data_IF_275787616568
#
_entry.id   IF_275787616568
#
_cell.length_a   1.000
_cell.length_b   1.000
_cell.length_c   1.000
_cell.angle_alpha   90.00
_cell.angle_beta   90.00
_cell.angle_gamma   90.00
#
_symmetry.space_group_name_H-M   'P 1'
#
loop_
_entity.id
_entity.type
_entity.pdbx_description
1 polymer ?
#
# COMPACT_ATOMS: atom_id res chain seq x y z
N UNK A 1 8.24 -24.52 0.01
CA UNK A 1 9.43 -24.07 0.54
C UNK A 1 10.01 -22.49 0.63
N UNK A 2 10.22 -21.89 1.65
CA UNK A 2 10.69 -20.77 1.15
C UNK A 2 12.43 -20.42 0.79
N UNK A 3 12.67 -20.60 -0.49
CA UNK A 3 13.91 -20.18 -0.49
C UNK A 3 14.37 -19.25 -0.41
N UNK A 4 15.23 -18.67 0.63
CA UNK A 4 16.14 -17.67 0.82
C UNK A 4 17.37 -17.63 -0.41
N UNK A 5 17.15 -16.27 -1.35
CA UNK A 5 18.68 -16.71 -2.33
C UNK A 5 17.86 -17.27 -3.72
N UNK A 6 16.58 -17.21 -3.54
CA UNK A 6 16.46 -16.91 -5.60
C UNK A 6 16.79 -16.33 -6.19
N UNK A 7 17.83 -17.46 -7.04
CA UNK A 7 18.64 -16.39 -8.63
C UNK A 7 17.45 -15.89 -9.35
N UNK A 8 17.04 -14.99 -9.64
CA UNK A 8 16.54 -14.47 -10.52
C UNK A 8 17.35 -14.57 -12.22
N UNK A 9 16.91 -15.31 -13.16
CA UNK A 9 17.47 -15.11 -13.99
C UNK A 9 17.37 -14.07 -15.24
N UNK A 10 15.77 -13.23 -14.73
CA UNK A 10 15.65 -12.22 -15.44
C UNK A 10 15.08 -11.19 -14.66
N UNK A 11 15.57 -9.99 -14.71
CA UNK A 11 15.42 -8.89 -13.96
C UNK A 11 13.75 -8.24 -13.78
N UNK A 12 13.16 -8.67 -15.33
CA UNK A 12 11.45 -8.38 -15.03
C UNK A 12 10.86 -9.04 -14.26
N UNK A 13 11.03 -10.70 -13.88
CA UNK A 13 10.46 -11.37 -13.28
C UNK A 13 10.64 -11.08 -11.60
N UNK A 14 11.62 -10.70 -11.08
CA UNK A 14 11.95 -9.96 -10.18
C UNK A 14 10.95 -8.83 -9.61
N UNK A 15 11.03 -7.79 -11.16
CA UNK A 15 10.04 -6.29 -10.83
C UNK A 15 8.51 -6.99 -10.31
N UNK A 16 8.08 -7.63 -11.29
CA UNK A 16 6.70 -8.24 -11.49
C UNK A 16 6.71 -9.27 -9.76
N UNK A 17 7.39 -9.41 -9.07
CA UNK A 17 7.09 -9.56 -7.51
C UNK A 17 7.29 -8.66 -6.46
N UNK A 18 8.07 -7.95 -7.09
CA UNK A 18 8.24 -6.12 -6.08
C UNK A 18 6.85 -5.56 -6.14
N UNK A 19 6.11 -5.53 -7.87
CA UNK A 19 5.17 -4.96 -7.96
C UNK A 19 3.65 -5.61 -7.27
N UNK A 20 3.69 -6.99 -7.21
CA UNK A 20 2.23 -7.50 -6.87
C UNK A 20 2.15 -7.36 -5.26
N UNK A 21 3.95 -7.65 -4.80
CA UNK A 21 3.66 -7.61 -3.15
C UNK A 21 3.28 -6.18 -2.83
N UNK A 22 3.77 -5.33 -3.55
CA UNK A 22 3.41 -4.18 -2.91
C UNK A 22 1.64 -3.83 -3.17
N UNK A 23 0.99 -4.12 -4.72
CA UNK A 23 -0.55 -4.63 -4.73
C UNK A 23 -0.96 -5.05 -3.56
N UNK A 24 -0.48 -6.43 -2.67
CA UNK A 24 -0.96 -6.69 -1.41
C UNK A 24 -0.89 -6.01 -0.52
N UNK A 25 0.13 -5.15 -0.82
CA UNK A 25 0.26 -4.07 0.73
C UNK A 25 -0.24 -3.35 0.74
N UNK A 26 -0.77 -2.55 -0.09
CA UNK A 26 -1.56 -1.50 -0.65
C UNK A 26 -3.03 -1.70 -0.16
N UNK A 27 -3.63 -2.74 -1.11
CA UNK A 27 -5.24 -3.24 -0.45
C UNK A 27 -4.74 -3.53 0.90
N UNK A 28 -4.38 -4.40 1.57
CA UNK A 28 -4.27 -4.73 3.11
C UNK A 28 -4.42 -3.67 3.82
N UNK A 29 -3.57 -2.63 3.66
CA UNK A 29 -3.41 -1.28 4.57
C UNK A 29 -4.58 -0.91 4.05
N UNK A 30 -4.97 0.11 3.14
CA UNK A 30 -6.22 0.47 2.57
C UNK A 30 -7.41 -0.25 3.18
N UNK A 31 -7.96 -1.81 3.53
CA UNK A 31 -8.70 -2.05 4.20
C UNK A 31 -8.66 -2.09 5.25
N UNK A 32 -7.69 -2.19 6.71
CA UNK A 32 -7.09 -1.80 7.63
C UNK A 32 -7.51 -0.75 7.68
N UNK A 33 -7.02 0.22 7.37
CA UNK A 33 -7.39 2.25 7.54
C UNK A 33 -8.25 2.71 7.34
N UNK A 34 -8.83 1.53 6.49
CA UNK A 34 -10.29 2.20 6.05
C UNK A 34 -11.44 1.46 7.52
N UNK A 35 -10.94 0.28 8.05
CA UNK A 35 -11.82 -0.28 9.12
C UNK A 35 -11.16 1.20 10.69
N UNK A 36 -10.11 0.62 10.59
CA UNK A 36 -9.35 2.06 11.82
C UNK A 36 -9.75 3.73 11.35
N UNK A 37 -10.46 4.39 11.85
CA UNK A 37 -10.59 5.60 11.24
C UNK A 37 -9.61 6.25 11.42
N UNK A 38 -8.66 6.20 10.17
CA UNK A 38 -7.37 6.82 10.60
C UNK A 38 -7.54 7.56 9.49
N UNK A 39 -7.29 9.24 9.56
CA UNK A 39 -7.29 10.35 8.73
C UNK A 39 -6.20 11.16 8.51
N UNK A 40 -6.03 12.03 7.31
CA UNK A 40 -5.20 12.88 7.18
C UNK A 40 -3.81 12.64 6.69
N UNK A 41 -2.49 13.26 7.79
CA UNK A 41 -1.42 13.14 7.09
C UNK A 41 -0.96 11.98 7.90
N UNK A 42 -1.34 11.70 8.58
CA UNK A 42 -0.82 9.95 9.86
C UNK A 42 -0.91 8.93 9.12
N UNK A 43 -2.21 8.98 8.26
CA UNK A 43 -2.57 7.37 7.75
C UNK A 43 -1.91 7.34 6.38
N UNK A 44 -2.10 8.77 5.72
CA UNK A 44 -0.38 8.59 4.41
C UNK A 44 0.80 8.46 4.93
N UNK A 45 1.50 8.93 5.76
CA UNK A 45 2.67 8.80 6.21
C UNK A 45 2.96 7.69 6.45
N UNK A 46 2.07 6.91 7.70
CA UNK A 46 2.31 5.41 7.80
C UNK A 46 2.13 4.50 6.84
N UNK A 47 1.44 5.34 5.56
CA UNK A 47 1.45 4.05 4.51
C UNK A 47 2.80 3.99 3.81
N UNK A 48 3.74 5.52 3.57
CA UNK A 48 4.63 5.47 2.83
C UNK A 48 6.05 4.52 3.83
N UNK A 49 5.71 4.83 5.02
CA UNK A 49 6.98 4.26 6.16
C UNK A 49 6.97 2.70 6.03
N UNK A 50 5.48 2.04 6.02
CA UNK A 50 5.27 0.14 6.15
C UNK A 50 5.74 0.17 4.71
N UNK A 51 5.43 0.44 4.01
CA UNK A 51 5.46 0.49 2.29
C UNK A 51 7.28 0.22 2.09
N UNK A 52 7.59 1.28 2.21
CA UNK A 52 9.11 1.22 2.17
C UNK A 52 10.00 0.26 2.89
N UNK A 53 9.31 0.09 4.27
CA UNK A 53 10.00 -0.40 5.35
C UNK A 53 9.96 -2.08 5.01
N UNK A 54 8.85 -2.26 4.53
CA UNK A 54 8.21 -3.82 3.98
C UNK A 54 9.31 -4.41 2.77
N UNK A 55 9.83 -3.06 1.59
CA UNK A 55 10.46 -3.24 0.74
C UNK A 55 11.62 -3.76 0.76
N UNK A 56 11.52 -2.55 1.63
CA UNK A 56 13.37 -2.51 1.99
C UNK A 56 13.93 -3.94 2.54
N UNK A 57 13.07 -3.94 3.78
CA UNK A 57 13.32 -5.52 4.42
C UNK A 57 13.14 -6.58 3.36
N UNK A 58 12.69 -6.82 2.65
CA UNK A 58 12.43 -7.65 1.45
C UNK A 58 13.92 -7.91 0.71
N UNK A 59 14.27 -7.08 -0.05
CA UNK A 59 15.08 -7.31 -0.95
C UNK A 59 16.43 -7.24 0.24
N UNK A 60 16.76 -6.34 1.05
CA UNK A 60 18.18 -6.25 1.61
C UNK A 60 17.98 -7.32 2.90
N UNK A 61 16.98 -7.99 3.38
CA UNK A 61 17.00 -9.02 4.51
C UNK A 61 16.86 -10.69 3.83
N UNK A 62 16.03 -10.61 2.95
CA UNK A 62 15.83 -11.86 2.27
C UNK A 62 15.99 -12.58 1.03
N UNK A 63 16.52 -11.38 0.26
CA UNK A 63 16.84 -11.50 -0.88
C UNK A 63 18.41 -11.27 -1.32
N UNK A 64 19.05 -10.62 -0.63
CA UNK A 64 20.43 -9.91 -0.71
C UNK A 64 21.14 -9.96 -1.94
N UNK A 65 19.98 -9.05 -2.75
CA UNK A 65 20.24 -8.62 -4.55
C UNK A 65 21.19 -8.11 -4.06
N UNK A 66 22.41 -8.14 -5.11
CA UNK A 66 23.33 -7.05 -5.36
C UNK A 66 22.80 -6.04 -5.98
N UNK A 67 22.56 -4.58 -5.46
CA UNK A 67 21.26 -3.78 -6.15
C UNK A 67 22.30 -3.03 -7.29
N UNK A 68 23.10 -3.30 -7.73
CA UNK A 68 24.06 -2.87 -8.90
C UNK A 68 23.34 -3.75 -10.14
N UNK A 69 22.84 -4.81 -9.87
CA UNK A 69 22.51 -5.48 -10.91
C UNK A 69 21.12 -6.01 -11.64
N UNK A 70 20.67 -4.74 -10.64
CA UNK A 70 18.93 -4.90 -11.00
C UNK A 70 18.71 -3.10 -11.27
N UNK A 71 20.08 -2.59 -11.72
CA UNK A 71 19.30 -1.26 -12.40
C UNK A 71 19.58 -0.18 -10.71
N UNK A 72 19.84 -1.16 -9.63
CA UNK A 72 19.81 0.44 -7.98
C UNK A 72 18.70 0.23 -7.93
N UNK A 73 18.89 0.13 -6.26
CA UNK A 73 17.59 0.16 -5.67
C UNK A 73 16.38 1.22 -5.93
N UNK A 74 17.07 2.10 -6.42
CA UNK A 74 15.89 2.73 -7.07
C UNK A 74 14.69 2.77 -8.21
N UNK A 75 15.12 1.58 -8.70
CA UNK A 75 14.32 1.36 -9.97
C UNK A 75 13.36 0.27 -8.96
N UNK A 76 13.74 -0.71 -8.04
CA UNK A 76 13.19 -1.67 -7.33
C UNK A 76 12.63 -0.88 -6.14
N UNK A 77 12.80 0.52 -5.95
CA UNK A 77 11.73 1.39 -4.68
C UNK A 77 10.80 1.87 -5.66
N UNK A 78 10.92 2.30 -7.31
CA UNK A 78 9.71 3.23 -7.53
C UNK A 78 8.39 2.01 -8.26
N UNK A 79 9.33 0.78 -8.94
CA UNK A 79 7.95 -0.04 -9.20
C UNK A 79 6.92 -0.21 -8.61
N UNK A 80 5.99 -0.34 -9.38
CA UNK A 80 4.51 -0.97 -8.13
C UNK A 80 4.16 0.32 -7.47
N UNK A 81 5.02 1.33 -6.78
CA UNK A 81 4.87 2.36 -5.56
C UNK A 81 3.57 2.98 -5.99
N UNK A 82 3.34 3.98 -7.59
CA UNK A 82 2.34 4.83 -7.71
C UNK A 82 0.87 4.20 -7.81
N UNK A 83 1.14 3.21 -8.37
CA UNK A 83 -0.27 1.86 -8.17
C UNK A 83 -0.71 1.57 -6.93
N UNK A 84 0.06 1.09 -6.28
CA UNK A 84 0.03 0.51 -4.73
C UNK A 84 -0.73 1.70 -4.39
N UNK A 85 -0.22 2.71 -4.07
CA UNK A 85 -0.50 3.78 -3.39
C UNK A 85 -2.29 4.45 -4.28
N UNK A 86 -2.08 4.54 -5.03
CA UNK A 86 -3.13 4.85 -5.65
C UNK A 86 -4.59 3.52 -5.28
N UNK A 87 -4.50 2.27 -5.19
CA UNK A 87 -5.31 1.06 -4.87
C UNK A 87 -5.68 1.36 -3.30
N UNK A 88 -4.54 1.77 -2.58
CA UNK A 88 -4.36 2.30 -0.81
C UNK A 88 -5.35 2.96 -1.06
N UNK A 89 -5.06 4.18 -1.54
CA UNK A 89 -6.25 5.31 -1.42
C UNK A 89 -7.70 5.21 -1.64
N UNK A 90 -8.15 4.75 -2.90
CA UNK A 90 -9.18 4.13 -3.45
C UNK A 90 -10.23 2.95 -2.21
N UNK A 91 -9.08 2.11 -1.54
CA UNK A 91 -9.65 0.94 -1.16
C UNK A 91 -9.99 2.04 0.53
N UNK A 92 -8.80 2.60 0.99
CA UNK A 92 -9.30 3.27 2.08
C UNK A 92 -10.48 4.32 2.35
N UNK A 93 -10.40 5.08 0.91
CA UNK A 93 -11.69 5.89 1.03
C UNK A 93 -12.75 5.29 0.88
N UNK A 94 -13.01 4.08 -0.05
CA UNK A 94 -14.39 3.48 -0.13
C UNK A 94 -15.01 2.98 1.06
N UNK A 95 -13.81 2.41 1.88
CA UNK A 95 -14.43 1.44 2.83
C UNK A 95 -14.47 2.68 4.39
N UNK A 96 -13.72 3.59 4.24
CA UNK A 96 -13.78 4.89 5.24
C UNK A 96 -15.04 5.70 5.52
N UNK A 97 -15.73 6.24 4.09
CA UNK A 97 -16.71 6.27 3.81
C UNK A 97 -18.10 5.28 3.87
N UNK A 98 -17.67 4.17 3.21
CA UNK A 98 -18.64 2.89 3.88
C UNK A 98 -19.45 2.84 5.30
N UNK A 99 -18.49 3.02 6.14
CA UNK A 99 -18.33 2.40 7.54
C UNK A 99 -18.30 3.46 8.94
N UNK A 100 -18.23 4.96 8.22
CA UNK A 100 -18.14 6.00 9.04
C UNK A 100 -18.83 6.91 8.71
N UNK A 101 -19.55 6.86 7.09
CA UNK A 101 -20.85 7.63 6.88
C UNK A 101 -22.28 6.73 6.70
N UNK A 102 -22.45 7.02 8.16
CA UNK A 102 -24.33 6.53 8.23
C UNK A 102 -24.69 6.98 9.32
N UNK A 103 -26.24 6.91 9.14
CA UNK A 103 -27.38 7.69 9.71
C UNK A 103 -27.46 9.05 10.30
N UNK A 104 -26.39 9.66 11.16
CA UNK A 104 -25.93 10.58 11.78
C UNK A 104 -25.91 11.79 10.91
N UNK A 105 -24.93 11.67 10.25
CA UNK A 105 -24.93 12.59 9.05
C UNK A 105 -26.12 12.89 8.13
N UNK A 106 -26.78 11.93 8.27
CA UNK A 106 -28.48 11.51 7.24
C UNK A 106 -29.12 12.53 7.90
N UNK A 107 -29.89 12.20 8.91
CA UNK A 107 -30.59 12.79 10.26
C UNK A 107 -30.45 13.91 10.01
N UNK A 108 -28.68 14.77 10.11
CA UNK A 108 -28.82 16.36 10.19
C UNK A 108 -28.63 16.61 9.38
N UNK A 109 -28.71 16.27 7.86
CA UNK A 109 -29.16 17.06 6.23
C UNK A 109 -30.40 17.28 6.52
N UNK A 110 -30.92 15.69 6.91
CA UNK A 110 -32.62 15.96 6.66
C UNK A 110 -33.26 16.67 7.55
N UNK A 111 -32.62 17.45 9.24
CA UNK A 111 -33.30 18.20 10.28
C UNK A 111 -32.82 19.52 9.65
N UNK A 112 -31.83 19.72 9.09
CA UNK A 112 -31.45 21.06 8.23
C UNK A 112 -32.30 21.49 7.04
N UNK A 113 -32.77 20.29 6.44
CA UNK A 113 -33.82 20.79 5.00
C UNK A 113 -35.24 21.26 5.38
N UNK A 114 -35.57 21.14 6.87
CA UNK A 114 -36.78 21.38 7.08
C UNK A 114 -36.80 22.67 8.23
N UNK A 115 -35.73 23.53 8.48
CA UNK A 115 -35.69 24.75 8.51
C UNK A 115 -35.49 25.94 8.03
#
# INVERSE_FOLDING_TARGET
MFQSQATWDEKDEFLDVIYWMRQVLGVTLGLIWGIIPLTGIVGLSLFFIVNAGIIYLYFSGFQKVDEEEYGGAWELTKEGFMTSFAGFLVIWIIIYSGLHFTDQDLQSYLTSSQE
#
